data_IF_648233682780
#
_entry.id   IF_648233682780
#
_cell.length_a   1.000
_cell.length_b   1.000
_cell.length_c   1.000
_cell.angle_alpha   90.00
_cell.angle_beta   90.00
_cell.angle_gamma   90.00
#
_symmetry.space_group_name_H-M   'P 1'
#
loop_
_entity.id
_entity.type
_entity.pdbx_description
1 polymer ?
#
# COMPACT_ATOMS: atom_id res chain seq x y z
N UNK A 1 1.33 5.13 -8.44
CA UNK A 1 0.36 6.24 -8.92
C UNK A 1 0.93 6.69 -10.25
N UNK A 2 -0.42 7.04 -11.10
CA UNK A 2 -0.14 7.73 -12.37
C UNK A 2 0.78 9.41 -11.82
N UNK A 3 -0.20 10.01 -11.35
CA UNK A 3 0.71 11.67 -10.60
C UNK A 3 0.32 11.69 -9.09
N UNK A 4 1.24 12.13 -8.82
CA UNK A 4 1.32 12.66 -7.34
C UNK A 4 0.86 14.25 -7.42
N UNK A 5 0.17 14.92 -7.05
CA UNK A 5 -0.18 16.19 -6.65
C UNK A 5 0.83 16.82 -6.01
N UNK A 6 1.47 18.23 -7.36
CA UNK A 6 2.62 19.02 -7.10
C UNK A 6 2.13 19.98 -5.79
N UNK A 7 1.07 20.50 -5.86
CA UNK A 7 0.23 21.33 -4.21
C UNK A 7 -1.02 20.59 -4.28
N UNK A 8 -1.11 20.17 -2.55
CA UNK A 8 -2.37 19.53 -2.14
C UNK A 8 -2.89 21.11 -1.49
N UNK A 9 -3.91 21.47 -1.93
CA UNK A 9 -5.25 22.68 -1.72
C UNK A 9 -6.33 22.01 -0.97
N UNK A 10 -6.40 21.83 0.36
CA UNK A 10 -7.84 21.35 0.92
C UNK A 10 -8.03 21.91 2.64
N UNK A 11 -8.82 22.55 2.77
CA UNK A 11 -9.16 23.20 4.00
C UNK A 11 -8.95 22.62 5.05
N UNK A 12 -8.76 20.92 5.20
CA UNK A 12 -8.77 19.73 5.67
C UNK A 12 -7.22 19.44 5.93
N UNK A 13 -6.49 20.13 5.04
CA UNK A 13 -5.26 19.35 4.88
C UNK A 13 -4.41 19.20 6.25
N UNK A 14 -3.65 18.24 6.92
CA UNK A 14 -3.54 18.40 8.10
C UNK A 14 -1.54 17.83 7.59
N UNK A 15 -1.55 17.06 6.71
CA UNK A 15 -0.37 16.67 5.98
C UNK A 15 -0.07 16.78 4.79
N UNK A 16 0.68 16.99 4.14
CA UNK A 16 1.59 16.25 2.86
C UNK A 16 0.74 15.11 2.40
N UNK A 17 0.16 14.14 0.77
CA UNK A 17 0.47 12.85 0.74
C UNK A 17 2.13 12.43 1.28
N UNK A 18 3.04 12.98 0.63
CA UNK A 18 4.72 12.66 0.59
C UNK A 18 4.94 12.58 2.04
N UNK A 19 4.66 13.33 2.89
CA UNK A 19 4.84 13.23 4.57
C UNK A 19 4.37 12.54 5.17
N UNK A 20 3.13 12.14 5.08
CA UNK A 20 2.62 10.90 5.60
C UNK A 20 2.96 10.18 5.13
N UNK A 21 3.57 9.37 3.39
CA UNK A 21 4.34 8.34 3.21
C UNK A 21 5.59 7.91 4.39
N UNK A 22 6.44 8.87 4.15
CA UNK A 22 7.79 9.36 4.64
C UNK A 22 7.06 9.11 6.09
N UNK A 23 6.56 9.61 7.10
CA UNK A 23 6.29 9.52 8.43
C UNK A 23 5.77 7.82 8.59
N UNK A 24 5.02 7.43 7.68
CA UNK A 24 4.56 5.76 7.85
C UNK A 24 5.66 4.87 7.62
N UNK A 25 6.83 5.51 6.81
CA UNK A 25 7.50 4.24 6.31
C UNK A 25 6.90 3.30 4.86
N UNK A 26 5.98 3.98 3.95
CA UNK A 26 5.37 3.51 3.31
C UNK A 26 5.90 3.47 1.53
N UNK A 27 6.33 2.49 1.28
CA UNK A 27 7.13 2.65 -0.06
C UNK A 27 6.03 2.59 -1.11
N UNK A 28 6.25 3.68 -2.02
CA UNK A 28 5.19 4.15 -3.30
C UNK A 28 6.00 4.75 -4.45
N UNK A 29 5.78 4.51 -5.48
CA UNK A 29 6.06 4.70 -6.66
C UNK A 29 4.99 5.76 -7.54
N UNK A 30 5.74 6.80 -7.93
CA UNK A 30 4.40 7.62 -9.26
C UNK A 30 5.03 7.67 -10.62
N UNK A 31 4.12 8.31 -11.53
CA UNK A 31 4.56 8.29 -12.72
C UNK A 31 4.45 6.98 -14.15
N UNK A 32 3.79 6.05 -12.94
CA UNK A 32 3.76 4.21 -13.37
C UNK A 32 2.26 4.07 -14.78
N UNK A 33 2.10 3.79 -15.30
CA UNK A 33 1.22 3.74 -16.65
C UNK A 33 0.40 2.71 -15.38
N UNK A 34 -0.53 2.91 -14.53
CA UNK A 34 -1.60 1.99 -13.62
C UNK A 34 -2.82 1.70 -14.80
N UNK A 35 -3.37 2.15 -15.80
CA UNK A 35 -4.05 1.79 -16.50
C UNK A 35 -3.47 0.53 -17.27
N UNK A 36 -2.21 0.47 -18.10
CA UNK A 36 -1.69 -1.05 -17.84
C UNK A 36 -1.65 -1.91 -16.62
N UNK A 37 -0.74 -1.50 -15.72
CA UNK A 37 -1.26 -2.39 -14.56
C UNK A 37 -2.20 -2.92 -14.28
N UNK A 38 -3.80 -2.32 -14.15
CA UNK A 38 -5.47 -2.86 -13.89
C UNK A 38 -5.47 -3.58 -14.62
N UNK A 39 -4.83 -3.25 -16.44
CA UNK A 39 -5.13 -4.37 -17.45
C UNK A 39 -4.74 -5.75 -17.33
N UNK A 40 -3.13 -5.41 -17.07
CA UNK A 40 -2.82 -6.78 -16.65
C UNK A 40 -3.31 -7.37 -15.42
N UNK A 41 -3.34 -6.95 -14.09
CA UNK A 41 -4.05 -7.81 -13.23
C UNK A 41 -5.50 -7.99 -13.83
N UNK A 42 -6.64 -7.70 -14.58
CA UNK A 42 -7.75 -8.15 -14.78
C UNK A 42 -7.43 -9.09 -16.13
N UNK A 43 -6.40 -9.34 -16.87
CA UNK A 43 -6.36 -10.35 -17.69
C UNK A 43 -6.01 -11.57 -16.56
N UNK A 44 -4.44 -11.28 -16.09
CA UNK A 44 -3.96 -12.54 -15.57
C UNK A 44 -4.55 -12.94 -13.97
N UNK A 45 -5.36 -11.96 -12.81
CA UNK A 45 -5.88 -12.25 -12.02
C UNK A 45 -4.91 -11.79 -10.94
N UNK A 46 -4.65 -11.20 -9.41
CA UNK A 46 -3.98 -10.98 -8.47
C UNK A 46 -2.50 -11.59 -9.06
N UNK A 47 -1.71 -11.00 -8.81
CA UNK A 47 -0.53 -11.04 -9.42
C UNK A 47 0.67 -10.44 -7.81
N UNK A 48 1.35 -11.55 -7.40
CA UNK A 48 2.41 -10.62 -6.53
C UNK A 48 3.24 -9.68 -7.05
N UNK A 49 3.60 -8.75 -6.45
CA UNK A 49 4.75 -7.58 -7.00
C UNK A 49 5.43 -7.01 -5.93
N UNK A 50 7.19 -6.40 -5.78
CA UNK A 50 8.01 -6.09 -4.96
C UNK A 50 7.81 -4.91 -5.90
N UNK A 51 8.55 -3.42 -5.03
CA UNK A 51 9.02 -2.47 -5.28
C UNK A 51 10.28 -2.30 -4.83
N UNK A 52 11.60 -2.18 -5.43
CA UNK A 52 13.22 -2.00 -5.35
C UNK A 52 13.30 -0.60 -5.82
N UNK A 53 14.32 0.06 -4.99
CA UNK A 53 14.59 1.38 -4.84
C UNK A 53 16.06 0.95 -6.86
N UNK A 54 16.27 0.18 -6.68
CA UNK A 54 17.64 -0.13 -7.55
C UNK A 54 17.32 -1.29 -8.50
N UNK A 55 17.94 -1.12 -9.55
CA UNK A 55 17.80 -2.13 -10.46
C UNK A 55 18.81 -3.22 -10.36
N UNK A 56 19.78 -2.84 -9.78
CA UNK A 56 20.64 -4.07 -9.44
C UNK A 56 20.44 -4.75 -8.27
N UNK A 57 19.32 -5.12 -7.45
CA UNK A 57 18.48 -5.63 -6.54
C UNK A 57 17.51 -6.37 -7.16
N UNK A 58 17.45 -6.49 -8.44
CA UNK A 58 15.94 -7.03 -8.92
C UNK A 58 16.02 -8.23 -8.41
N UNK A 59 17.37 -9.10 -8.75
CA UNK A 59 17.66 -10.61 -9.03
C UNK A 59 16.72 -11.27 -7.01
N UNK A 60 17.77 -10.25 -6.36
CA UNK A 60 17.32 -10.30 -4.71
C UNK A 60 15.70 -10.31 -4.50
N UNK A 61 15.46 -9.39 -5.39
CA UNK A 61 14.01 -8.98 -5.54
C UNK A 61 12.72 -10.32 -6.15
N UNK A 62 13.58 -10.77 -7.27
CA UNK A 62 12.84 -12.02 -7.34
C UNK A 62 12.93 -13.15 -7.06
N UNK A 63 13.89 -13.55 -6.41
CA UNK A 63 14.22 -14.08 -4.71
C UNK A 63 13.45 -14.31 -3.86
N UNK A 64 13.30 -12.72 -3.12
CA UNK A 64 11.85 -12.73 -2.35
C UNK A 64 10.37 -12.69 -2.78
N UNK A 65 10.34 -12.40 -3.98
CA UNK A 65 8.81 -12.12 -4.43
C UNK A 65 8.95 -13.78 -4.89
N UNK A 66 9.52 -14.67 -5.03
CA UNK A 66 9.50 -16.45 -5.39
C UNK A 66 9.21 -17.18 -4.03
N UNK A 67 9.87 -16.65 -3.07
CA UNK A 67 9.55 -16.66 -1.40
C UNK A 67 8.05 -16.49 -1.17
N UNK A 68 7.54 -15.21 -1.57
CA UNK A 68 6.00 -14.91 -1.52
C UNK A 68 4.95 -15.93 -1.81
N UNK A 69 4.20 -16.66 -0.85
CA UNK A 69 3.35 -17.46 -1.07
C UNK A 69 1.76 -16.95 -1.41
N UNK A 70 1.94 -15.59 -1.25
CA UNK A 70 0.43 -14.78 -1.56
C UNK A 70 -0.10 -14.81 -0.46
N UNK A 71 -1.58 -14.26 -0.58
CA UNK A 71 -2.69 -13.57 0.55
C UNK A 71 -3.14 -15.20 0.97
N UNK A 72 -3.33 -15.77 -0.02
CA UNK A 72 -4.50 -16.80 -0.12
C UNK A 72 -4.33 -17.92 1.23
N UNK A 73 -5.21 -17.96 1.98
CA UNK A 73 -4.96 -18.50 3.18
C UNK A 73 -4.03 -18.36 4.01
N UNK A 74 -3.38 -17.12 4.12
CA UNK A 74 -2.88 -16.06 5.32
C UNK A 74 -3.93 -15.59 6.53
N UNK A 75 -4.17 -15.93 7.38
CA UNK A 75 -5.06 -15.12 8.59
C UNK A 75 -4.67 -13.48 9.19
N UNK A 76 -4.52 -12.91 8.21
CA UNK A 76 -4.59 -11.20 8.53
C UNK A 76 -5.31 -11.03 9.51
N UNK A 77 -6.60 -11.31 9.52
CA UNK A 77 -7.36 -10.83 10.45
C UNK A 77 -6.96 -10.57 12.22
N UNK A 78 -5.95 -11.93 12.29
CA UNK A 78 -5.03 -11.95 13.83
C UNK A 78 -4.03 -11.24 13.91
N UNK A 79 -3.47 -10.54 12.95
CA UNK A 79 -2.60 -9.50 12.86
C UNK A 79 -3.04 -7.99 13.19
N UNK A 80 -4.28 -7.77 12.34
CA UNK A 80 -4.83 -6.52 12.22
C UNK A 80 -6.12 -6.01 14.06
N UNK A 81 -6.22 -7.28 14.49
CA UNK A 81 -7.44 -7.70 15.83
C UNK A 81 -6.60 -7.14 16.57
N UNK A 82 -7.57 -5.78 17.77
CA UNK A 82 -7.10 -5.69 18.93
C UNK A 82 -7.34 -7.12 19.91
N UNK A 83 -6.17 -7.21 20.98
CA UNK A 83 -5.92 -7.95 22.12
C UNK A 83 -6.70 -8.06 22.84
N UNK A 84 -7.60 -7.05 23.11
CA UNK A 84 -8.50 -6.44 24.26
C UNK A 84 -9.84 -5.82 23.84
N UNK A 85 -10.61 -6.95 24.78
CA UNK A 85 -12.00 -6.10 24.05
C UNK A 85 -11.79 -4.52 24.53
N UNK A 86 -12.70 -3.35 23.94
CA UNK A 86 -12.90 -2.04 23.72
C UNK A 86 -14.23 -1.84 23.58
N UNK A 87 -14.67 -0.74 24.51
CA UNK A 87 -15.93 -0.07 24.57
C UNK A 87 -15.80 1.06 23.31
N UNK A 88 -16.27 1.02 21.98
CA UNK A 88 -16.12 2.13 21.09
C UNK A 88 -17.33 3.12 21.22
N UNK A 89 -16.51 4.26 22.19
CA UNK A 89 -18.42 5.60 22.64
C UNK A 89 -18.30 6.52 21.32
N UNK A 90 -17.31 6.38 20.20
CA UNK A 90 -16.80 7.78 19.43
C UNK A 90 -18.62 7.32 18.53
N UNK A 91 -19.05 8.67 18.92
CA UNK A 91 -20.41 8.46 17.55
C UNK A 91 -21.86 8.74 18.38
N UNK A 92 -21.90 8.99 19.81
CA UNK A 92 -22.67 9.21 20.63
C UNK A 92 -22.69 10.90 20.99
N UNK A 93 -23.14 11.59 20.19
CA UNK A 93 -23.56 13.04 20.53
C UNK A 93 -24.69 13.19 20.88
N UNK A 94 -24.17 13.48 22.28
CA UNK A 94 -25.85 14.33 22.88
C UNK A 94 -25.76 15.57 23.06
#
# INVERSE_FOLDING_TARGET
MRNHPTHDSSWRKQHSLIEFLLDKSIPALCSVDTRYLTSLLRKKGSLNGCLVPDIKKLDDAKLELSKFSGLNGLDLAKKVSTKKIYTWKRGLMH
#
